data_IF_775116246023
#
_entry.id   IF_775116246023
#
_cell.length_a   1.000
_cell.length_b   1.000
_cell.length_c   1.000
_cell.angle_alpha   90.00
_cell.angle_beta   90.00
_cell.angle_gamma   90.00
#
_symmetry.space_group_name_H-M   'P 1'
#
loop_
_entity.id
_entity.type
_entity.pdbx_description
1 polymer ?
#
# COMPACT_ATOMS: atom_id res chain seq x y z
N UNK A 1 11.04 17.05 23.26
CA UNK A 1 11.20 15.72 22.54
C UNK A 1 11.00 16.06 20.94
N UNK A 2 11.57 16.12 20.29
CA UNK A 2 11.53 16.57 18.88
C UNK A 2 10.69 15.15 18.56
N UNK A 3 9.34 15.31 17.86
CA UNK A 3 8.39 14.13 17.15
C UNK A 3 9.18 13.91 15.62
N UNK A 4 9.56 12.80 15.99
CA UNK A 4 10.06 12.03 14.61
C UNK A 4 9.60 12.60 13.48
N UNK A 5 10.32 12.64 12.50
CA UNK A 5 9.66 13.20 11.34
C UNK A 5 9.55 11.91 10.40
N UNK A 6 8.49 11.68 9.80
CA UNK A 6 7.88 10.77 8.75
C UNK A 6 8.39 11.25 7.36
N UNK A 7 9.40 10.47 6.50
CA UNK A 7 9.14 10.53 5.31
C UNK A 7 8.03 10.24 4.39
N UNK A 8 7.69 10.87 3.22
CA UNK A 8 7.00 10.73 2.50
C UNK A 8 6.64 9.24 1.46
N UNK A 9 5.87 8.51 1.65
CA UNK A 9 5.72 7.21 1.24
C UNK A 9 5.89 7.30 -0.55
N UNK A 10 6.75 6.20 -1.03
CA UNK A 10 6.93 5.67 -2.48
C UNK A 10 6.30 4.96 -2.73
N UNK A 11 5.13 5.59 -3.91
CA UNK A 11 4.00 4.36 -4.36
C UNK A 11 4.75 3.27 -5.17
N UNK A 12 5.60 3.91 -6.39
CA UNK A 12 6.39 2.88 -6.81
C UNK A 12 7.62 1.85 -6.28
N UNK A 13 7.75 1.91 -5.13
CA UNK A 13 8.57 1.10 -4.51
C UNK A 13 8.11 -0.48 -4.23
N UNK A 14 9.51 -1.43 -4.30
CA UNK A 14 9.18 -2.49 -3.73
C UNK A 14 7.65 -2.92 -2.70
N UNK A 15 7.42 -4.39 -2.67
CA UNK A 15 6.28 -4.63 -1.82
C UNK A 15 6.57 -4.41 -0.51
N UNK A 16 8.29 -4.75 -0.44
CA UNK A 16 8.90 -5.08 0.83
C UNK A 16 8.95 -3.09 1.59
N UNK A 17 9.79 -2.51 0.42
CA UNK A 17 9.83 -1.18 1.06
C UNK A 17 8.52 -0.33 1.51
N UNK A 18 7.15 -0.68 1.29
CA UNK A 18 6.35 -0.06 1.42
C UNK A 18 5.78 -0.70 2.81
N UNK A 19 5.94 -1.89 2.65
CA UNK A 19 5.61 -2.99 4.23
C UNK A 19 6.23 -2.26 5.28
N UNK A 20 8.17 -1.86 5.56
CA UNK A 20 8.64 -1.36 6.15
C UNK A 20 8.38 0.17 6.14
N UNK A 21 7.62 0.96 5.18
CA UNK A 21 7.48 1.86 5.44
C UNK A 21 5.90 2.31 5.95
N UNK A 22 5.20 1.73 5.91
CA UNK A 22 3.85 1.45 6.62
C UNK A 22 4.18 1.23 7.86
N UNK A 23 5.34 -0.16 8.43
CA UNK A 23 5.45 -0.49 10.24
C UNK A 23 6.01 1.52 10.49
N UNK A 24 7.46 1.92 9.95
CA UNK A 24 7.49 2.80 10.53
C UNK A 24 6.43 3.91 11.02
N UNK A 25 5.41 4.27 10.50
CA UNK A 25 4.44 5.07 10.22
C UNK A 25 3.53 4.56 11.48
N UNK A 26 3.35 3.35 11.88
CA UNK A 26 2.78 2.31 13.13
C UNK A 26 3.34 2.68 14.25
N UNK A 27 4.97 2.35 14.11
CA UNK A 27 6.08 3.28 15.30
C UNK A 27 5.50 4.58 15.53
N UNK A 28 5.58 4.96 14.66
CA UNK A 28 5.90 6.67 14.44
C UNK A 28 3.79 7.53 15.17
N UNK A 29 3.12 6.51 15.01
CA UNK A 29 1.48 6.75 15.24
C UNK A 29 1.95 6.10 16.84
N UNK A 30 2.56 5.53 17.44
CA UNK A 30 2.55 5.07 18.92
C UNK A 30 2.88 6.36 19.91
N UNK A 31 4.02 6.94 19.07
CA UNK A 31 4.60 7.95 19.74
C UNK A 31 3.46 8.89 20.43
N UNK A 32 3.78 8.96 21.64
CA UNK A 32 2.76 10.40 22.46
C UNK A 32 2.83 11.98 21.57
N UNK A 33 2.33 12.16 21.22
CA UNK A 33 2.13 13.48 20.64
C UNK A 33 0.62 14.86 21.28
N UNK A 34 0.97 15.57 21.07
CA UNK A 34 -0.03 16.68 21.88
C UNK A 34 -0.80 16.92 20.77
N UNK A 35 -2.09 16.53 21.32
CA UNK A 35 -3.47 16.48 20.27
C UNK A 35 -3.44 15.02 19.79
N UNK A 36 -4.82 14.72 19.34
CA UNK A 36 -5.30 13.65 18.62
C UNK A 36 -5.25 14.08 17.45
N UNK A 37 -4.19 13.46 16.65
CA UNK A 37 -4.03 12.95 14.91
C UNK A 37 -4.53 11.84 14.59
N UNK A 38 -5.27 12.28 13.22
CA UNK A 38 -6.43 11.46 12.67
C UNK A 38 -5.42 10.61 11.62
N UNK A 39 -5.28 9.73 12.19
CA UNK A 39 -3.63 8.55 11.13
C UNK A 39 -4.07 8.51 9.75
N UNK A 40 -5.19 8.56 9.64
CA UNK A 40 -5.62 8.09 7.98
C UNK A 40 -5.59 9.51 7.14
N UNK A 41 -5.67 10.76 7.43
CA UNK A 41 -5.61 11.90 7.05
C UNK A 41 -3.58 12.25 6.98
N UNK A 42 -2.97 11.86 7.75
CA UNK A 42 -1.83 12.09 8.07
C UNK A 42 -1.25 10.83 7.07
N UNK A 43 -2.07 9.51 6.97
CA UNK A 43 -1.23 8.63 6.07
C UNK A 43 -1.35 8.78 4.55
N UNK A 44 -2.58 9.88 4.14
CA UNK A 44 -2.77 10.01 2.87
C UNK A 44 -1.92 11.18 2.65
N UNK A 45 -1.57 11.74 3.43
CA UNK A 45 -0.61 13.13 3.54
C UNK A 45 0.60 12.78 2.92
N UNK A 46 1.23 11.68 3.58
CA UNK A 46 2.60 11.99 3.54
C UNK A 46 2.71 10.50 2.15
N UNK A 47 1.75 9.89 1.74
CA UNK A 47 1.55 8.87 1.13
C UNK A 47 1.46 9.53 -0.32
N UNK A 48 0.60 11.03 -0.55
CA UNK A 48 0.49 12.06 -1.42
C UNK A 48 -0.70 11.65 -2.38
N UNK A 49 -0.87 12.01 -3.57
CA UNK A 49 -1.92 11.96 -4.29
C UNK A 49 -2.31 10.35 -4.99
N UNK A 50 -0.99 9.90 -5.18
CA UNK A 50 -1.22 8.07 -6.12
C UNK A 50 -2.04 7.61 -5.04
N UNK A 51 -1.74 7.63 -3.82
CA UNK A 51 -2.21 6.57 -2.82
C UNK A 51 -4.01 6.80 -3.15
N UNK A 52 -3.70 8.22 -2.38
CA UNK A 52 -5.45 8.99 -2.40
C UNK A 52 -6.25 8.37 -3.72
N UNK A 53 -5.39 8.70 -4.70
CA UNK A 53 -6.29 8.44 -6.06
C UNK A 53 -6.55 6.50 -6.38
N UNK A 54 -5.65 5.70 -5.92
CA UNK A 54 -5.95 4.33 -5.62
C UNK A 54 -6.80 3.87 -5.15
N UNK A 55 -6.76 4.09 -3.57
CA UNK A 55 -7.89 4.59 -2.68
C UNK A 55 -9.00 4.21 -2.92
N UNK A 56 -9.19 5.73 -3.74
CA UNK A 56 -10.71 5.78 -4.17
C UNK A 56 -11.29 4.73 -5.28
N UNK A 57 -10.39 4.52 -6.37
CA UNK A 57 -10.74 3.47 -7.18
C UNK A 57 -10.67 2.25 -6.65
N UNK A 58 -9.99 1.82 -5.49
CA UNK A 58 -10.27 0.33 -4.61
C UNK A 58 -11.54 0.46 -3.97
N UNK A 59 -11.74 1.92 -3.48
CA UNK A 59 -13.32 1.56 -2.24
C UNK A 59 -14.45 2.10 -3.26
N UNK A 60 -14.57 2.38 -4.70
CA UNK A 60 -15.71 2.58 -5.17
C UNK A 60 -16.96 3.66 -4.94
N UNK A 61 -16.39 3.71 -4.45
CA UNK A 61 -17.91 5.43 -3.35
C UNK A 61 -16.75 6.01 -2.15
N UNK A 62 -16.27 6.08 -0.99
CA UNK A 62 -16.00 6.34 0.25
C UNK A 62 -15.03 7.47 0.19
N UNK A 63 -14.93 8.34 0.65
CA UNK A 63 -13.49 9.60 0.78
C UNK A 63 -12.68 8.83 1.63
N UNK A 64 -11.47 8.62 0.93
CA UNK A 64 -10.49 7.96 1.81
C UNK A 64 -10.14 8.66 2.85
N UNK A 65 -10.05 9.98 3.30
CA UNK A 65 -9.71 10.35 4.72
C UNK A 65 -10.76 9.82 5.96
N UNK A 66 -12.23 9.35 4.89
CA UNK A 66 -12.94 8.27 6.02
C UNK A 66 -13.03 7.52 6.20
N UNK A 67 -12.12 6.33 5.69
CA UNK A 67 -11.56 4.70 5.89
C UNK A 67 -10.70 4.86 7.45
N UNK A 68 -11.38 4.05 7.88
CA UNK A 68 -10.22 3.76 8.85
C UNK A 68 -8.76 3.09 8.69
N UNK A 69 -7.56 4.13 9.14
CA UNK A 69 -6.17 3.82 9.01
C UNK A 69 -6.06 2.19 8.81
N UNK A 70 -6.83 1.12 9.85
CA UNK A 70 -6.51 -0.31 9.17
C UNK A 70 -7.16 -1.06 7.75
N UNK A 71 -7.64 -0.01 7.55
CA UNK A 71 -8.99 -0.13 6.15
C UNK A 71 -7.64 0.29 5.05
N UNK A 72 -7.15 1.21 5.23
CA UNK A 72 -6.36 1.79 4.10
C UNK A 72 -5.16 0.79 4.20
N UNK A 73 -4.60 0.13 5.32
CA UNK A 73 -2.95 -0.75 5.15
C UNK A 73 -4.22 -2.10 4.48
N UNK A 74 -4.96 -2.80 4.30
CA UNK A 74 -5.41 -3.70 4.24
C UNK A 74 -5.59 -3.33 2.54
N UNK A 75 -6.01 -2.67 2.59
CA UNK A 75 -6.00 -2.28 0.53
C UNK A 75 -5.05 -1.76 0.09
N UNK A 76 -3.69 -1.30 0.89
CA UNK A 76 -2.51 -1.35 0.32
C UNK A 76 -1.58 -2.79 -0.26
N UNK A 77 -2.00 -3.13 1.02
CA UNK A 77 -1.81 -4.59 1.20
C UNK A 77 -2.14 -5.78 -0.18
N UNK A 78 -3.50 -5.70 -0.21
CA UNK A 78 -3.87 -6.32 -1.31
C UNK A 78 -4.08 -6.01 -2.33
N UNK A 79 -3.07 -4.64 -2.51
CA UNK A 79 -2.85 -4.04 -4.25
C UNK A 79 -1.40 -4.46 -4.25
N UNK A 80 -0.61 -4.33 -3.40
CA UNK A 80 1.18 -4.75 -3.68
C UNK A 80 0.92 -6.71 -3.54
N UNK A 81 0.17 -7.21 -3.25
CA UNK A 81 0.23 -9.00 -3.09
C UNK A 81 -1.32 -9.16 -3.84
N UNK A 82 -0.93 -8.91 -4.91
CA UNK A 82 -2.17 -9.45 -5.87
C UNK A 82 -2.77 -10.98 -5.84
N UNK A 83 -3.70 -11.46 -5.59
CA UNK A 83 -3.80 -12.98 -5.80
C UNK A 83 -3.51 -13.26 -6.98
N UNK A 84 -2.54 -14.42 -6.92
CA UNK A 84 -2.10 -15.07 -8.65
C UNK A 84 -3.25 -15.67 -9.13
N UNK A 85 -3.60 -14.57 -10.21
CA UNK A 85 -4.60 -15.11 -11.08
C UNK A 85 -4.21 -16.71 -11.52
N UNK A 86 -5.28 -17.50 -11.93
CA UNK A 86 -5.13 -18.61 -12.21
C UNK A 86 -4.89 -18.71 -13.93
N UNK A 87 -5.71 -17.72 -14.53
CA UNK A 87 -5.12 -17.62 -15.91
C UNK A 87 -3.46 -16.67 -16.00
N UNK A 88 -3.11 -16.00 -15.39
CA UNK A 88 -1.56 -15.45 -15.13
C UNK A 88 -0.67 -17.01 -15.42
N UNK A 89 -1.37 -17.73 -14.38
CA UNK A 89 -0.57 -18.81 -13.95
C UNK A 89 0.04 -19.88 -15.02
N UNK A 90 -1.11 -20.15 -15.82
CA UNK A 90 -1.48 -21.12 -16.95
C UNK A 90 -0.76 -20.12 -18.40
N UNK A 91 -1.15 -19.02 -18.20
CA UNK A 91 -0.48 -18.48 -19.24
C UNK A 91 1.13 -18.80 -18.76
N UNK A 92 2.28 -18.38 -17.87
CA UNK A 92 3.42 -18.53 -17.43
C UNK A 92 3.31 -19.61 -17.81
N UNK A 93 2.66 -20.71 -17.34
CA UNK A 93 2.75 -22.42 -17.80
C UNK A 93 2.78 -22.30 -18.89
N UNK A 94 2.29 -22.25 -19.95
CA UNK A 94 2.60 -22.34 -21.40
C UNK A 94 3.33 -22.24 -22.18
N UNK A 95 3.63 -20.56 -21.88
CA UNK A 95 5.04 -19.91 -22.53
C UNK A 95 6.36 -20.54 -22.09
N UNK A 96 6.38 -21.42 -20.98
CA UNK A 96 7.97 -22.27 -20.39
C UNK A 96 7.46 -23.61 -21.01
N UNK A 97 6.40 -23.76 -22.00
CA UNK A 97 6.49 -25.47 -22.53
C UNK A 97 6.66 -25.03 -23.72
N UNK A 98 6.20 -23.76 -24.37
CA UNK A 98 6.71 -23.13 -26.04
C UNK A 98 7.74 -23.05 -26.28
N UNK A 99 8.61 -22.32 -25.10
CA UNK A 99 10.04 -22.24 -24.99
C UNK A 99 10.82 -23.37 -24.79
N UNK A 100 10.43 -24.88 -24.49
CA UNK A 100 11.05 -25.66 -24.27
C UNK A 100 11.14 -26.54 -25.36
N UNK A 101 10.06 -26.26 -26.37
CA UNK A 101 9.50 -27.41 -27.14
C UNK A 101 10.51 -26.53 -28.83
N UNK A 102 11.48 -26.19 -28.78
CA UNK A 102 12.46 -25.32 -29.88
C UNK A 102 12.32 -26.69 -30.47
N UNK A 103 12.51 -26.52 -31.30
CA UNK A 103 12.72 -28.04 -32.61
C UNK A 103 14.57 -27.45 -32.44
#
# INVERSE_FOLDING_TARGET
>A
MEIPVIEPMKLHASPSEIEEWVERFELWCNIPKEGMQNHSVVFLTLSGRQLHSLVKNLTFSNVPPELPFEKLKSLLRDHNHPVDCQATERTKFTSMNKAGNMP
#
